data_IF_321006168817
#
_entry.id   IF_321006168817
#
_cell.length_a   1.000
_cell.length_b   1.000
_cell.length_c   1.000
_cell.angle_alpha   90.00
_cell.angle_beta   90.00
_cell.angle_gamma   90.00
#
_symmetry.space_group_name_H-M   'P 1'
#
loop_
_entity.id
_entity.type
_entity.pdbx_description
1 polymer ?
#
# COMPACT_ATOMS: atom_id res chain seq x y z
N UNK A 1 -50.15 -32.54 -54.60
CA UNK A 1 -49.52 -32.44 -53.25
C UNK A 1 -48.19 -33.51 -53.30
N UNK A 2 -47.36 -32.76 -52.73
CA UNK A 2 -45.83 -33.53 -53.31
C UNK A 2 -45.48 -34.77 -52.24
N UNK A 3 -45.55 -35.94 -52.58
CA UNK A 3 -44.85 -37.02 -51.30
C UNK A 3 -44.20 -36.46 -51.16
N UNK A 4 -44.28 -35.74 -49.50
CA UNK A 4 -42.29 -35.79 -48.70
C UNK A 4 -41.79 -37.65 -49.03
N UNK A 5 -41.08 -37.28 -49.22
CA UNK A 5 -40.14 -38.50 -49.17
C UNK A 5 -39.83 -38.88 -47.73
N UNK A 6 -40.65 -40.06 -47.01
CA UNK A 6 -40.16 -40.34 -45.64
C UNK A 6 -39.29 -40.85 -45.15
N UNK A 7 -38.13 -41.23 -46.13
CA UNK A 7 -36.77 -41.27 -46.08
C UNK A 7 -36.27 -40.12 -45.49
N UNK A 8 -36.36 -39.29 -46.45
CA UNK A 8 -35.80 -38.00 -45.78
C UNK A 8 -36.64 -37.10 -44.72
N UNK A 9 -37.61 -37.11 -44.53
CA UNK A 9 -37.92 -36.92 -43.15
C UNK A 9 -36.95 -37.81 -41.91
N UNK A 10 -36.89 -39.43 -41.95
CA UNK A 10 -36.49 -39.91 -41.49
C UNK A 10 -35.04 -39.46 -41.08
N UNK A 11 -34.17 -39.27 -41.69
CA UNK A 11 -33.09 -38.69 -41.82
C UNK A 11 -32.41 -37.64 -41.21
N UNK A 12 -33.17 -36.30 -41.47
CA UNK A 12 -33.71 -35.04 -40.89
C UNK A 12 -33.62 -35.26 -39.38
N UNK A 13 -34.72 -36.05 -38.57
CA UNK A 13 -34.99 -36.55 -37.37
C UNK A 13 -34.06 -37.02 -37.01
N UNK A 14 -33.35 -38.02 -37.76
CA UNK A 14 -32.33 -38.39 -37.43
C UNK A 14 -30.73 -37.46 -36.22
N UNK A 15 -31.00 -36.88 -37.77
CA UNK A 15 -29.85 -35.78 -37.48
C UNK A 15 -30.31 -34.74 -36.48
N UNK A 16 -30.85 -34.24 -35.79
CA UNK A 16 -31.73 -33.14 -34.99
C UNK A 16 -31.62 -34.43 -33.89
N UNK A 17 -31.87 -35.39 -33.77
CA UNK A 17 -31.82 -36.32 -31.96
C UNK A 17 -30.45 -36.22 -32.30
N UNK A 18 -29.34 -36.75 -33.24
CA UNK A 18 -28.31 -36.65 -32.47
C UNK A 18 -27.72 -35.05 -32.43
N UNK A 19 -27.80 -34.01 -33.16
CA UNK A 19 -27.44 -32.62 -32.57
C UNK A 19 -27.94 -32.21 -30.76
N UNK A 20 -29.44 -33.11 -30.97
CA UNK A 20 -29.47 -32.16 -29.13
C UNK A 20 -29.24 -33.21 -28.33
N UNK A 21 -28.77 -34.59 -28.46
CA UNK A 21 -27.95 -35.60 -27.87
C UNK A 21 -26.36 -34.85 -27.44
N UNK A 22 -25.89 -34.54 -28.40
CA UNK A 22 -24.97 -33.61 -28.60
C UNK A 22 -24.66 -32.48 -27.62
N UNK A 23 -25.51 -31.52 -27.68
CA UNK A 23 -25.94 -30.37 -27.22
C UNK A 23 -26.33 -30.46 -25.52
N UNK A 24 -27.25 -31.77 -25.40
CA UNK A 24 -27.49 -31.68 -23.89
C UNK A 24 -25.85 -32.49 -23.41
N UNK A 25 -25.57 -33.22 -23.62
CA UNK A 25 -24.18 -33.81 -23.55
C UNK A 25 -23.29 -32.88 -23.21
N UNK A 26 -23.25 -31.98 -24.13
CA UNK A 26 -21.91 -30.93 -24.35
C UNK A 26 -22.24 -29.84 -23.02
N UNK A 27 -23.70 -29.86 -22.34
CA UNK A 27 -23.51 -29.09 -21.32
C UNK A 27 -23.74 -29.61 -20.33
N UNK A 28 -24.15 -30.47 -20.03
CA UNK A 28 -23.91 -31.52 -18.53
C UNK A 28 -22.49 -31.35 -18.21
N UNK A 29 -21.64 -31.99 -19.33
CA UNK A 29 -19.99 -31.58 -19.09
C UNK A 29 -19.31 -30.14 -18.51
N UNK A 30 -19.61 -29.33 -19.31
CA UNK A 30 -19.43 -28.14 -18.98
C UNK A 30 -20.24 -27.43 -17.57
N UNK A 31 -21.43 -27.92 -17.30
CA UNK A 31 -21.79 -27.83 -15.69
C UNK A 31 -20.92 -28.31 -14.60
N UNK A 32 -20.42 -29.30 -14.83
CA UNK A 32 -19.57 -30.38 -13.80
C UNK A 32 -18.62 -29.75 -13.74
N UNK A 33 -17.49 -29.34 -14.95
CA UNK A 33 -16.37 -29.10 -14.86
C UNK A 33 -16.04 -27.33 -14.10
N UNK A 34 -17.44 -26.80 -14.42
CA UNK A 34 -17.42 -25.42 -14.01
C UNK A 34 -17.93 -25.70 -12.18
N UNK A 35 -18.10 -26.24 -11.92
CA UNK A 35 -19.20 -26.92 -9.95
C UNK A 35 -17.78 -27.26 -9.30
N UNK A 36 -16.68 -27.84 -10.90
CA UNK A 36 -15.67 -28.52 -9.77
C UNK A 36 -14.67 -27.44 -9.56
N UNK A 37 -14.25 -26.23 -10.70
CA UNK A 37 -13.33 -25.43 -10.58
C UNK A 37 -13.54 -24.44 -9.79
N UNK A 38 -15.05 -24.30 -9.83
CA UNK A 38 -15.85 -23.52 -8.17
C UNK A 38 -15.35 -23.64 -6.79
N UNK A 39 -15.41 -25.03 -6.83
CA UNK A 39 -15.38 -25.72 -5.82
C UNK A 39 -13.45 -25.65 -5.02
N UNK A 40 -12.74 -26.25 -5.78
CA UNK A 40 -11.68 -25.85 -6.07
C UNK A 40 -11.05 -24.37 -5.58
N UNK A 41 -11.61 -23.20 -6.33
CA UNK A 41 -11.60 -21.91 -6.39
C UNK A 41 -11.59 -21.66 -4.54
N UNK A 42 -12.68 -22.07 -4.29
CA UNK A 42 -12.89 -21.80 -3.10
C UNK A 42 -12.33 -22.33 -1.57
N UNK A 43 -11.83 -23.31 -1.66
CA UNK A 43 -11.06 -24.51 -1.17
C UNK A 43 -9.68 -23.56 -1.22
N UNK A 44 -9.15 -22.64 -2.32
CA UNK A 44 -7.94 -22.02 -2.67
C UNK A 44 -8.08 -21.10 -1.90
N UNK A 45 -9.45 -19.98 -2.08
CA UNK A 45 -9.87 -19.45 -1.28
C UNK A 45 -9.31 -19.20 -0.03
N UNK A 46 -10.08 -20.28 1.05
CA UNK A 46 -9.83 -20.65 2.77
C UNK A 46 -8.34 -20.67 2.66
N UNK A 47 -7.91 -21.44 1.42
CA UNK A 47 -6.70 -22.02 2.27
C UNK A 47 -5.46 -20.84 2.52
N UNK A 48 -5.67 -19.67 1.43
CA UNK A 48 -5.00 -18.32 1.39
C UNK A 48 -5.84 -17.59 2.54
N UNK A 49 -6.74 -17.53 2.90
CA UNK A 49 -7.15 -16.61 4.05
C UNK A 49 -6.23 -17.65 5.72
N UNK A 50 -6.58 -18.64 5.82
CA UNK A 50 -5.47 -19.34 6.86
C UNK A 50 -3.79 -19.15 6.74
N UNK A 51 -3.32 -19.10 5.39
CA UNK A 51 -2.29 -19.39 5.33
C UNK A 51 -1.47 -17.32 5.39
N UNK A 52 -2.67 -16.20 5.70
CA UNK A 52 -2.13 -15.22 5.41
C UNK A 52 -2.95 -15.25 6.94
N UNK A 53 -4.00 -15.60 7.77
CA UNK A 53 -3.77 -15.49 9.10
C UNK A 53 -2.71 -15.75 9.95
N UNK A 54 -2.11 -17.31 9.32
CA UNK A 54 -0.63 -18.08 10.19
C UNK A 54 0.29 -16.92 9.54
N UNK A 55 0.41 -16.10 9.05
CA UNK A 55 1.67 -14.97 8.91
C UNK A 55 1.51 -14.01 9.10
N UNK A 56 0.15 -13.67 9.81
CA UNK A 56 -0.17 -12.88 10.27
C UNK A 56 0.39 -12.85 12.31
N UNK A 57 -0.55 -13.77 12.64
CA UNK A 57 -0.29 -14.12 13.91
C UNK A 57 1.80 -14.86 13.95
N UNK A 58 2.07 -15.31 13.22
CA UNK A 58 3.55 -15.24 12.87
C UNK A 58 4.44 -14.24 13.01
N UNK A 59 4.02 -13.00 12.43
CA UNK A 59 4.52 -11.37 12.56
C UNK A 59 3.94 -10.75 13.55
N UNK A 60 2.74 -11.20 14.49
CA UNK A 60 2.78 -10.73 15.52
C UNK A 60 3.36 -11.32 16.80
N UNK A 61 3.66 -12.46 16.52
CA UNK A 61 4.55 -13.40 17.42
C UNK A 61 5.60 -12.72 17.40
N UNK A 62 6.49 -12.38 16.32
CA UNK A 62 8.07 -11.91 16.24
C UNK A 62 7.88 -10.58 16.47
N UNK A 63 6.92 -9.88 16.57
CA UNK A 63 6.92 -8.27 17.08
C UNK A 63 7.36 -8.39 18.53
N UNK A 64 6.35 -9.37 19.27
CA UNK A 64 5.74 -9.44 20.52
C UNK A 64 7.24 -9.89 21.44
N UNK A 65 7.72 -10.71 20.44
CA UNK A 65 9.25 -11.60 21.10
C UNK A 65 10.33 -10.29 21.15
N UNK A 66 10.09 -9.61 19.49
CA UNK A 66 11.54 -8.75 19.58
C UNK A 66 10.95 -6.94 20.02
N UNK A 67 9.89 -7.09 20.70
CA UNK A 67 9.82 -5.36 21.41
C UNK A 67 8.53 -5.23 22.27
N UNK A 68 8.32 -6.48 22.56
CA UNK A 68 7.26 -7.03 23.66
C UNK A 68 6.37 -7.29 23.59
N UNK A 69 5.37 -7.81 24.51
CA UNK A 69 4.04 -7.99 24.42
C UNK A 69 2.98 -6.92 24.69
N UNK A 70 2.98 -6.25 25.70
CA UNK A 70 2.27 -4.80 25.84
C UNK A 70 2.17 -4.11 24.54
N UNK A 71 1.17 -3.43 24.22
CA UNK A 71 1.31 -2.62 23.27
C UNK A 71 2.11 -1.17 23.72
N UNK A 72 2.66 -0.89 24.73
CA UNK A 72 3.18 0.67 25.55
C UNK A 72 4.65 -0.37 25.13
N UNK A 73 4.83 -1.12 25.23
CA UNK A 73 6.12 -1.57 25.11
C UNK A 73 6.58 -1.73 23.49
N UNK A 74 5.72 -2.40 23.12
CA UNK A 74 5.76 -2.49 21.12
C UNK A 74 6.52 -0.76 20.80
N UNK A 75 5.38 0.32 21.39
CA UNK A 75 5.29 1.70 21.37
C UNK A 75 6.76 2.36 21.45
N UNK A 76 7.26 1.64 22.98
CA UNK A 76 8.40 2.09 23.16
C UNK A 76 9.90 1.46 22.53
N UNK A 77 9.77 0.53 21.95
CA UNK A 77 10.68 -0.55 21.29
C UNK A 77 10.96 -0.19 20.05
N UNK A 78 9.77 -0.36 19.18
CA UNK A 78 9.56 0.20 17.91
C UNK A 78 10.03 1.50 17.05
N UNK A 79 11.11 1.33 16.57
CA UNK A 79 11.56 2.52 15.62
C UNK A 79 10.48 3.52 14.97
N UNK A 80 9.56 2.79 14.29
CA UNK A 80 8.78 3.16 13.41
C UNK A 80 7.81 4.22 14.28
N UNK A 81 7.51 3.79 15.51
CA UNK A 81 6.22 5.20 15.97
C UNK A 81 6.88 5.56 16.75
N UNK A 82 7.94 5.88 17.67
CA UNK A 82 8.45 6.90 18.02
C UNK A 82 9.37 7.62 16.75
N UNK A 83 9.46 6.97 15.92
CA UNK A 83 9.78 8.19 14.59
C UNK A 83 8.43 9.64 14.66
N UNK A 84 7.85 8.54 13.94
CA UNK A 84 6.09 9.45 14.27
C UNK A 84 5.56 10.10 15.45
N UNK A 85 6.27 10.45 16.40
CA UNK A 85 5.88 10.60 17.78
C UNK A 85 6.71 11.75 17.42
N UNK A 86 8.16 11.26 17.18
CA UNK A 86 9.40 12.30 17.35
C UNK A 86 9.47 13.39 16.43
N UNK A 87 8.43 12.84 14.77
CA UNK A 87 8.48 13.80 13.85
C UNK A 87 7.72 14.78 14.23
N UNK A 88 6.51 14.91 14.89
CA UNK A 88 4.79 14.80 15.10
C UNK A 88 5.35 16.45 15.94
N UNK A 89 6.11 16.10 17.67
CA UNK A 89 7.16 16.81 18.26
C UNK A 89 7.89 17.82 17.91
N UNK A 90 8.74 17.17 17.03
CA UNK A 90 9.69 18.39 16.38
C UNK A 90 9.28 19.84 15.80
N UNK A 91 8.62 19.25 14.07
CA UNK A 91 7.75 19.85 13.99
C UNK A 91 6.77 20.87 14.46
N UNK A 92 5.70 20.46 15.26
CA UNK A 92 5.28 21.42 16.32
C UNK A 92 6.08 22.09 17.34
N UNK A 93 7.14 22.20 17.54
CA UNK A 93 8.38 22.61 18.10
C UNK A 93 8.96 23.45 17.44
N UNK A 94 9.25 23.43 16.89
CA UNK A 94 9.91 24.18 15.17
C UNK A 94 9.26 25.13 14.48
N UNK A 95 8.00 25.24 14.16
CA UNK A 95 6.88 26.12 13.71
C UNK A 95 6.53 26.67 14.75
N UNK A 96 5.74 27.93 14.62
CA UNK A 96 5.15 28.55 15.28
C UNK A 96 3.99 29.06 15.20
N UNK A 97 2.71 28.34 14.44
CA UNK A 97 1.74 28.66 13.99
C UNK A 97 0.91 27.42 14.26
N UNK A 98 -0.70 27.51 13.92
CA UNK A 98 -1.28 26.15 13.84
C UNK A 98 -0.74 24.66 12.88
N UNK A 99 -0.41 24.02 13.37
CA UNK A 99 0.16 22.82 12.33
C UNK A 99 -0.54 21.30 12.42
N UNK A 100 -1.08 20.79 11.59
CA UNK A 100 -1.63 19.66 11.22
C UNK A 100 -0.21 18.63 10.85
N UNK A 101 0.21 17.80 11.67
CA UNK A 101 1.30 16.61 10.93
C UNK A 101 0.75 15.21 11.04
N UNK A 102 -0.25 14.66 9.82
CA UNK A 102 -0.14 13.46 9.37
C UNK A 102 0.51 12.69 9.07
N UNK A 103 0.81 11.41 9.36
CA UNK A 103 1.67 10.47 9.43
C UNK A 103 0.86 9.36 9.10
N UNK A 104 1.24 8.85 7.64
CA UNK A 104 0.79 7.93 7.07
C UNK A 104 1.58 6.67 6.10
N UNK A 105 1.14 5.55 6.31
CA UNK A 105 2.48 4.58 6.40
C UNK A 105 2.26 4.31 4.80
N UNK A 106 3.18 4.17 4.21
CA UNK A 106 3.18 4.08 2.02
C UNK A 106 3.80 3.13 1.92
N UNK A 107 4.32 2.56 2.70
CA UNK A 107 4.91 1.55 2.28
C UNK A 107 5.73 0.50 3.54
N UNK A 108 5.93 -0.63 3.40
CA UNK A 108 6.15 -1.44 4.39
C UNK A 108 6.48 -1.14 5.40
N UNK A 109 7.89 -0.11 5.51
CA UNK A 109 9.07 0.35 6.63
C UNK A 109 9.08 2.38 5.90
N UNK A 110 8.83 2.47 5.41
CA UNK A 110 8.53 4.02 4.76
C UNK A 110 7.31 4.31 4.87
N UNK A 111 7.74 5.87 6.10
CA UNK A 111 6.60 6.92 6.30
C UNK A 111 6.30 7.88 5.47
N UNK A 112 5.23 8.37 4.78
CA UNK A 112 4.50 9.72 4.42
C UNK A 112 4.37 10.89 5.68
N UNK A 113 4.71 11.91 5.66
CA UNK A 113 4.97 13.05 6.89
C UNK A 113 3.92 13.98 5.60
N UNK A 114 3.01 14.36 5.94
CA UNK A 114 2.18 15.54 5.80
C UNK A 114 2.46 16.34 6.85
N UNK A 115 3.09 17.60 6.84
CA UNK A 115 2.99 18.95 7.16
C UNK A 115 2.40 19.96 7.16
N UNK A 116 0.75 20.11 7.54
CA UNK A 116 0.02 20.98 6.82
C UNK A 116 -0.03 22.43 7.65
N UNK A 117 -0.14 23.36 7.02
CA UNK A 117 -0.40 24.86 8.04
C UNK A 117 -1.00 25.68 7.44
N UNK A 118 -1.53 27.14 8.03
CA UNK A 118 -2.22 27.96 7.62
C UNK A 118 -0.75 28.85 6.83
N UNK A 119 0.03 28.80 7.34
CA UNK A 119 1.11 30.03 6.31
C UNK A 119 2.45 29.32 6.79
N UNK A 120 3.30 28.81 5.37
CA UNK A 120 4.00 27.88 5.64
C UNK A 120 4.98 28.91 5.23
N UNK A 121 6.17 28.31 6.47
CA UNK A 121 7.72 29.08 6.83
C UNK A 121 8.12 29.22 5.33
N UNK A 122 9.08 30.28 4.98
CA UNK A 122 10.27 30.21 3.96
C UNK A 122 11.04 29.06 4.24
N UNK A 123 11.43 28.72 2.70
CA UNK A 123 12.57 27.08 2.53
C UNK A 123 13.29 27.24 3.76
N UNK A 124 14.18 28.12 3.68
CA UNK A 124 15.54 28.08 4.73
C UNK A 124 15.07 27.45 6.42
N UNK A 125 13.74 28.30 6.50
CA UNK A 125 13.24 27.24 7.89
C UNK A 125 12.95 26.23 7.80
N UNK A 126 12.08 25.73 6.92
CA UNK A 126 11.77 24.63 6.56
C UNK A 126 12.89 23.53 6.31
N UNK A 127 14.41 24.00 5.48
CA UNK A 127 15.36 22.88 5.80
C UNK A 127 16.17 23.04 7.19
N UNK A 128 16.18 23.44 7.61
CA UNK A 128 16.59 23.93 9.03
C UNK A 128 15.65 22.47 10.03
N UNK A 129 14.45 22.79 9.84
CA UNK A 129 13.73 21.97 10.55
C UNK A 129 14.02 20.05 10.05
N UNK A 130 13.68 20.20 8.71
CA UNK A 130 13.69 18.86 8.32
C UNK A 130 15.44 18.25 8.48
N UNK A 131 16.48 19.28 8.55
CA UNK A 131 17.90 18.56 8.75
C UNK A 131 18.19 18.12 11.18
N UNK A 132 17.18 19.10 11.09
CA UNK A 132 16.97 18.60 12.96
C UNK A 132 16.25 17.20 13.04
N UNK A 133 15.49 17.57 12.24
CA UNK A 133 14.53 15.86 12.24
C UNK A 133 15.22 14.62 11.48
N UNK A 134 16.14 14.59 10.67
CA UNK A 134 16.39 13.86 9.70
C UNK A 134 18.09 13.37 10.06
N UNK A 135 18.55 14.26 11.24
CA UNK A 135 19.43 14.06 11.93
C UNK A 135 19.69 13.41 12.84
N UNK A 136 18.49 13.12 13.70
CA UNK A 136 18.20 12.55 14.77
C UNK A 136 17.08 11.21 14.47
N UNK A 137 16.74 10.89 13.72
CA UNK A 137 15.64 9.86 13.07
C UNK A 137 16.71 8.83 11.32
N UNK A 138 16.44 8.13 11.39
CA UNK A 138 17.30 7.15 10.66
C UNK A 138 16.08 7.35 9.15
N UNK A 139 16.71 8.36 8.63
CA UNK A 139 16.21 8.25 6.36
C UNK A 139 15.70 7.18 5.67
N UNK A 140 16.28 6.41 5.36
CA UNK A 140 15.60 5.33 5.34
C UNK A 140 14.60 4.78 5.62
N UNK A 141 13.53 5.05 6.80
CA UNK A 141 12.46 5.17 7.10
C UNK A 141 11.51 6.62 6.90
N UNK A 142 11.65 7.19 6.45
CA UNK A 142 10.87 8.11 5.38
C UNK A 142 10.88 8.26 4.16
N UNK A 143 9.63 7.87 3.90
CA UNK A 143 9.37 7.78 2.25
C UNK A 143 9.12 9.02 2.00
N UNK A 144 8.42 10.27 2.16
CA UNK A 144 8.05 11.12 1.61
C UNK A 144 7.62 12.30 2.58
N UNK A 145 8.53 13.33 2.59
CA UNK A 145 7.69 14.43 3.80
C UNK A 145 7.49 16.08 2.83
N UNK A 146 5.80 16.05 2.65
CA UNK A 146 5.26 17.20 2.27
C UNK A 146 5.21 17.98 3.02
N UNK A 147 5.59 19.49 3.08
CA UNK A 147 4.72 21.04 3.50
C UNK A 147 4.27 21.65 3.08
N UNK A 148 2.51 21.38 2.99
CA UNK A 148 1.80 22.26 1.84
C UNK A 148 0.80 23.14 3.53
N UNK A 149 0.61 24.77 3.09
CA UNK A 149 -0.75 25.53 3.07
C UNK A 149 -1.85 25.82 2.28
N UNK A 150 -2.37 24.86 1.77
CA UNK A 150 -3.13 24.92 0.24
C UNK A 150 -2.54 25.49 -1.15
N UNK A 151 -1.69 26.60 -0.78
CA UNK A 151 -1.36 27.82 -2.55
C UNK A 151 0.26 26.96 -2.26
N UNK A 152 1.04 27.16 -1.21
CA UNK A 152 2.20 26.23 -1.59
C UNK A 152 2.89 25.04 -0.95
N UNK A 153 3.41 24.20 -2.23
CA UNK A 153 3.41 22.66 -1.56
C UNK A 153 5.19 22.29 -1.69
N UNK A 154 5.43 22.06 -0.81
CA UNK A 154 7.65 21.31 -0.94
C UNK A 154 7.46 20.10 -0.85
N UNK A 155 7.54 19.21 -1.69
CA UNK A 155 7.86 17.43 -1.47
C UNK A 155 9.41 17.04 -1.31
N UNK A 156 9.78 16.12 -0.62
CA UNK A 156 10.88 16.04 -0.27
C UNK A 156 10.97 14.60 -0.66
N UNK A 157 11.55 14.11 -1.49
CA UNK A 157 11.25 12.45 -2.25
C UNK A 157 12.77 11.87 -1.64
N UNK A 158 12.45 10.07 -1.95
CA UNK A 158 13.25 9.57 -1.42
C UNK A 158 14.51 9.61 -1.37
N UNK A 159 15.19 10.22 -2.73
CA UNK A 159 16.46 9.29 -3.71
C UNK A 159 17.11 11.08 -2.12
N UNK A 160 16.42 12.37 -2.21
CA UNK A 160 16.99 13.48 -1.60
C UNK A 160 17.22 12.86 0.19
N UNK A 161 16.68 12.03 1.05
CA UNK A 161 17.39 11.32 2.39
C UNK A 161 18.49 11.09 1.95
N UNK A 162 18.65 10.18 1.15
CA UNK A 162 20.08 9.63 0.82
C UNK A 162 21.24 10.08 0.23
N UNK A 163 20.97 11.14 -0.44
CA UNK A 163 21.83 12.25 -0.86
C UNK A 163 22.83 12.95 -0.08
N UNK A 164 22.55 12.88 1.47
CA UNK A 164 22.79 13.77 2.68
C UNK A 164 23.16 12.79 3.57
N UNK A 165 24.37 13.07 4.20
CA UNK A 165 24.64 13.06 5.42
C UNK A 165 23.88 13.94 6.50
N UNK A 166 22.65 13.63 6.70
CA UNK A 166 21.69 14.54 7.35
C UNK A 166 22.36 15.37 9.05
N UNK A 167 23.17 14.26 9.56
CA UNK A 167 24.29 14.91 11.05
C UNK A 167 25.03 16.56 10.14
N UNK A 168 25.87 15.83 9.05
CA UNK A 168 27.12 16.92 8.51
C UNK A 168 26.48 17.87 7.84
N UNK A 169 25.23 17.87 7.23
CA UNK A 169 24.90 18.67 6.21
C UNK A 169 24.51 19.66 7.03
N UNK A 170 25.03 20.87 5.86
CA UNK A 170 24.68 22.31 5.97
C UNK A 170 23.20 22.86 5.13
N UNK A 171 22.76 23.91 5.91
CA UNK A 171 21.64 24.23 5.75
C UNK A 171 21.90 24.36 4.01
N UNK A 172 22.58 25.21 3.55
CA UNK A 172 23.17 25.53 2.07
C UNK A 172 22.85 24.11 1.67
N UNK A 173 23.31 22.97 1.50
CA UNK A 173 23.40 21.83 1.39
C UNK A 173 21.65 21.11 1.10
N UNK A 174 21.10 21.44 2.48
CA UNK A 174 20.10 20.80 2.23
C UNK A 174 18.64 21.63 1.47
N UNK A 175 19.24 23.22 1.30
CA UNK A 175 18.34 23.39 0.42
C UNK A 175 18.90 23.61 -0.83
N UNK A 176 20.05 23.65 -1.16
CA UNK A 176 20.12 23.27 -2.74
C UNK A 176 19.58 21.73 -3.34
N UNK A 177 19.57 20.88 -2.18
CA UNK A 177 19.06 19.56 -2.60
C UNK A 177 17.39 19.49 -2.58
N UNK A 178 16.62 19.98 -1.48
CA UNK A 178 15.23 19.63 -1.14
C UNK A 178 14.47 20.71 -1.67
N UNK A 179 15.13 22.21 -2.02
CA UNK A 179 14.53 23.23 -2.12
C UNK A 179 14.97 24.32 -3.53
N UNK A 180 15.39 23.35 -4.34
CA UNK A 180 16.32 24.27 -5.48
C UNK A 180 15.47 25.41 -5.98
N UNK A 181 16.02 26.42 -6.35
CA UNK A 181 15.86 27.66 -7.07
C UNK A 181 14.52 27.32 -8.14
N UNK A 182 13.43 27.47 -8.42
CA UNK A 182 12.85 26.93 -9.70
C UNK A 182 12.60 28.50 -9.88
#
# INVERSE_FOLDING_TARGET
MKNIDIRLVLVVVGCLVMHFALAIGFQIQRGGARDDMKSELQALEVKWEEEDKAKREQQESELSEKYGTNQLDRIALDPRMNIQLALVKMFKALVDTEYKVEVTPERFTEFRVVVSTANLPEPVKLAAVLKEALSRIDPALVYEIVFTDGDRVYIVEPYQFRSLDWKTASIEQVMAVCFPKR
#
